data_IF_213244572542
#
_entry.id   IF_213244572542
#
_cell.length_a   1.000
_cell.length_b   1.000
_cell.length_c   1.000
_cell.angle_alpha   90.00
_cell.angle_beta   90.00
_cell.angle_gamma   90.00
#
_symmetry.space_group_name_H-M   'P 1'
#
loop_
_entity.id
_entity.type
_entity.pdbx_description
1 polymer ?
#
# COMPACT_ATOMS: atom_id res chain seq x y z
N UNK A 1 6.19 -0.72 7.50
CA UNK A 1 6.85 0.02 8.52
C UNK A 1 6.18 1.76 8.30
N UNK A 2 6.30 2.30 9.20
CA UNK A 2 5.83 3.52 9.32
C UNK A 2 6.96 4.45 10.02
N UNK A 3 6.96 5.70 9.43
CA UNK A 3 7.84 6.71 10.00
C UNK A 3 7.85 8.23 9.64
N UNK A 4 8.43 8.74 10.22
CA UNK A 4 8.26 9.96 10.62
C UNK A 4 9.28 10.93 10.38
N UNK A 5 9.32 12.06 9.44
CA UNK A 5 10.75 12.81 8.97
C UNK A 5 10.40 14.16 9.89
N UNK A 6 11.54 14.77 9.68
CA UNK A 6 11.92 16.16 10.92
C UNK A 6 11.31 16.96 10.55
N UNK A 7 10.01 17.44 9.33
CA UNK A 7 9.47 17.99 9.10
C UNK A 7 8.04 17.90 9.80
N UNK A 8 7.97 16.75 10.58
CA UNK A 8 6.44 16.05 10.79
C UNK A 8 5.79 15.26 10.00
N UNK A 9 6.45 15.38 8.14
CA UNK A 9 5.89 14.17 7.68
C UNK A 9 5.75 12.76 7.75
N UNK A 10 4.81 12.33 7.69
CA UNK A 10 4.01 10.34 8.20
C UNK A 10 4.27 9.95 6.88
N UNK A 11 5.34 8.98 6.57
CA UNK A 11 5.38 7.90 5.49
C UNK A 11 4.82 6.18 6.23
N UNK A 12 4.17 5.39 5.25
CA UNK A 12 3.62 4.37 5.43
C UNK A 12 4.37 3.51 4.41
N UNK A 13 5.55 2.54 4.56
CA UNK A 13 6.11 1.44 3.50
C UNK A 13 5.10 0.57 3.69
N UNK A 14 4.29 0.85 2.86
CA UNK A 14 3.92 -0.98 2.02
C UNK A 14 4.35 -1.38 0.86
N UNK A 15 4.46 -2.62 0.77
CA UNK A 15 4.77 -3.57 -0.10
C UNK A 15 3.67 -3.73 -1.46
N UNK A 16 3.94 -3.18 -2.23
CA UNK A 16 2.96 -3.53 -3.39
C UNK A 16 2.04 -4.93 -3.26
N UNK A 17 0.96 -5.51 -3.56
CA UNK A 17 0.74 -6.52 -4.02
C UNK A 17 0.76 -6.95 -5.30
N UNK A 18 1.26 -6.01 -6.11
CA UNK A 18 1.98 -6.81 -7.43
C UNK A 18 2.90 -7.55 -7.24
N UNK A 19 3.83 -7.08 -6.32
CA UNK A 19 5.41 -7.06 -6.03
C UNK A 19 5.09 -8.45 -5.17
N UNK A 20 4.40 -8.30 -4.31
CA UNK A 20 4.15 -9.95 -3.54
C UNK A 20 3.70 -11.36 -4.54
N UNK A 21 2.41 -10.57 -5.44
CA UNK A 21 2.16 -11.84 -6.29
C UNK A 21 3.30 -12.30 -7.25
N UNK A 22 4.02 -11.46 -7.44
CA UNK A 22 5.07 -11.55 -8.63
C UNK A 22 6.24 -12.42 -7.92
N UNK A 23 6.48 -12.34 -6.93
CA UNK A 23 7.66 -12.75 -6.30
C UNK A 23 7.30 -14.46 -5.37
N UNK A 24 6.08 -14.59 -5.56
CA UNK A 24 5.45 -15.84 -4.54
C UNK A 24 4.47 -16.53 -5.43
N UNK A 25 5.11 -16.26 -7.54
CA UNK A 25 3.65 -17.36 -8.46
C UNK A 25 2.72 -17.15 -8.22
N UNK A 26 1.88 -15.86 -7.34
CA UNK A 26 0.57 -16.20 -7.58
C UNK A 26 -0.61 -15.36 -8.77
N UNK A 27 -0.51 -16.42 -9.30
CA UNK A 27 -1.39 -16.15 -10.28
C UNK A 27 -3.18 -15.37 -10.41
N UNK A 28 -2.97 -15.99 -8.88
CA UNK A 28 -4.89 -15.54 -8.64
C UNK A 28 -4.91 -14.29 -7.71
N UNK A 29 -6.29 -13.78 -7.39
CA UNK A 29 -6.05 -13.09 -6.53
C UNK A 29 -6.45 -11.83 -6.75
N UNK A 30 -6.23 -10.96 -8.26
CA UNK A 30 -5.75 -10.00 -8.73
C UNK A 30 -7.33 -8.71 -8.17
N UNK A 31 -8.34 -8.96 -8.19
CA UNK A 31 -9.35 -8.34 -7.59
C UNK A 31 -9.31 -8.13 -6.29
N UNK A 32 -8.23 -8.94 -5.70
CA UNK A 32 -8.46 -9.17 -4.07
C UNK A 32 -7.66 -7.98 -3.83
N UNK A 33 -6.31 -8.40 -4.41
CA UNK A 33 -4.98 -7.40 -4.59
C UNK A 33 -5.57 -5.91 -5.01
N UNK A 34 -6.26 -5.32 -5.93
CA UNK A 34 -6.75 -4.34 -6.39
C UNK A 34 -7.71 -3.81 -5.31
N UNK A 35 -8.21 -4.25 -4.63
CA UNK A 35 -8.84 -4.11 -3.66
C UNK A 35 -8.84 -3.50 -1.96
N UNK A 36 -7.36 -4.33 -2.29
CA UNK A 36 -6.47 -4.02 -0.93
C UNK A 36 -5.71 -2.79 -1.29
N UNK A 37 -5.23 -2.69 -2.36
CA UNK A 37 -4.51 -1.52 -3.20
C UNK A 37 -5.99 0.32 -2.70
N UNK A 38 -7.33 -0.22 -3.44
CA UNK A 38 -7.87 0.61 -3.46
C UNK A 38 -7.92 1.44 -2.13
N UNK A 39 -8.24 0.49 -0.67
CA UNK A 39 -9.00 0.66 0.07
C UNK A 39 -7.44 1.22 0.86
N UNK A 40 -5.70 0.99 0.71
CA UNK A 40 -5.28 1.79 1.54
C UNK A 40 -5.26 3.12 0.94
N UNK A 41 -5.02 3.15 -0.12
CA UNK A 41 -5.28 4.63 -1.10
C UNK A 41 -6.85 5.48 -0.51
N UNK A 42 -7.78 4.83 -0.14
CA UNK A 42 -8.55 5.26 0.26
C UNK A 42 -8.34 6.17 1.41
N UNK A 43 -7.74 5.66 2.64
CA UNK A 43 -7.60 5.65 3.92
C UNK A 43 -5.99 6.62 3.77
N UNK A 44 -5.22 6.61 3.43
CA UNK A 44 -3.93 7.72 3.34
C UNK A 44 -4.59 8.97 2.56
N UNK A 45 -5.68 8.92 1.53
CA UNK A 45 -6.12 10.25 0.90
C UNK A 45 -6.37 11.29 2.17
N UNK A 46 -7.18 10.90 3.19
CA UNK A 46 -7.34 11.73 3.93
C UNK A 46 -6.02 12.71 4.68
N UNK A 47 -5.00 11.87 5.03
CA UNK A 47 -3.61 12.46 5.31
C UNK A 47 -3.23 13.38 4.61
N UNK A 48 -3.28 13.34 2.83
CA UNK A 48 -2.45 13.89 2.16
C UNK A 48 -3.30 15.55 2.47
N UNK A 49 -3.68 15.93 3.27
CA UNK A 49 -5.13 17.49 3.01
C UNK A 49 -3.53 18.35 4.42
#
# INVERSE_FOLDING_TARGET
VVYQTADGSVYAAYTDFDYIAKRHGIESRTKEFKMATDVIQSVTSSIKK
#
